data_IF_828257401244
#
_entry.id   IF_828257401244
#
_cell.length_a   1.000
_cell.length_b   1.000
_cell.length_c   1.000
_cell.angle_alpha   90.00
_cell.angle_beta   90.00
_cell.angle_gamma   90.00
#
_symmetry.space_group_name_H-M   'P 1'
#
loop_
_entity.id
_entity.type
_entity.pdbx_description
1 polymer ?
#
# COMPACT_ATOMS: atom_id res chain seq x y z
N UNK A 1 9.60 -16.50 11.59
CA UNK A 1 8.49 -16.13 10.94
C UNK A 1 7.30 -15.89 11.75
N UNK A 2 7.36 -15.84 12.85
CA UNK A 2 5.77 -14.56 13.45
C UNK A 2 6.42 -13.49 13.12
N UNK A 3 7.15 -12.93 12.73
CA UNK A 3 7.30 -11.60 13.11
C UNK A 3 7.21 -10.57 11.01
N UNK A 4 6.48 -11.96 10.35
CA UNK A 4 6.88 -11.09 9.37
C UNK A 4 5.88 -10.19 8.84
N UNK A 5 4.16 -10.47 9.63
CA UNK A 5 3.80 -9.33 9.25
C UNK A 5 4.03 -7.82 9.69
N UNK A 6 5.12 -8.27 11.11
CA UNK A 6 5.08 -6.78 11.52
C UNK A 6 6.51 -6.39 11.04
N UNK A 7 7.21 -7.00 10.01
CA UNK A 7 7.94 -6.17 9.16
C UNK A 7 7.45 -5.94 8.39
N UNK A 8 6.36 -6.28 7.43
CA UNK A 8 5.34 -5.88 6.63
C UNK A 8 4.56 -4.75 7.20
N UNK A 9 4.21 -4.54 8.30
CA UNK A 9 4.13 -3.29 8.59
C UNK A 9 4.62 -1.76 8.97
N UNK A 10 5.76 -2.01 9.36
CA UNK A 10 7.26 -1.47 9.68
C UNK A 10 7.33 -1.11 7.48
N UNK A 11 7.71 -1.62 7.42
CA UNK A 11 7.85 -1.35 5.53
C UNK A 11 6.72 -0.58 4.64
N UNK A 12 5.56 -0.97 5.23
CA UNK A 12 4.20 -0.16 4.68
C UNK A 12 4.38 1.51 5.78
N UNK A 13 5.03 1.60 6.92
CA UNK A 13 5.59 2.99 7.33
C UNK A 13 6.32 3.41 6.87
N UNK A 14 7.76 2.49 6.61
CA UNK A 14 8.44 3.39 5.61
C UNK A 14 8.24 3.77 4.10
N UNK A 15 7.05 3.00 3.67
CA UNK A 15 6.48 3.09 2.31
C UNK A 15 5.64 4.80 2.04
N UNK A 16 4.78 4.83 3.07
CA UNK A 16 3.87 5.82 3.24
C UNK A 16 4.96 6.98 3.66
N UNK A 17 6.06 6.79 4.69
CA UNK A 17 7.27 7.96 4.77
C UNK A 17 7.49 8.85 3.27
N UNK A 18 8.27 7.69 2.89
CA UNK A 18 8.64 7.73 1.94
C UNK A 18 7.99 8.42 0.66
N UNK A 19 6.55 8.01 0.47
CA UNK A 19 5.75 8.94 -0.60
C UNK A 19 5.30 10.43 -0.12
N UNK A 20 5.17 10.36 1.42
CA UNK A 20 5.16 11.77 2.06
C UNK A 20 5.64 12.50 1.46
N UNK A 21 7.16 12.43 1.53
CA UNK A 21 8.47 13.24 1.50
C UNK A 21 8.51 13.63 0.06
N UNK A 22 8.54 12.51 -0.94
CA UNK A 22 8.51 12.60 -2.13
C UNK A 22 7.35 13.89 -2.91
N UNK A 23 6.32 13.93 -2.22
CA UNK A 23 5.18 14.57 -2.17
C UNK A 23 5.64 16.32 -2.10
N UNK A 24 6.08 16.32 -0.62
CA UNK A 24 6.26 17.17 0.21
C UNK A 24 7.85 18.21 -0.54
N UNK A 25 8.47 17.21 -1.08
CA UNK A 25 10.04 17.46 -1.79
C UNK A 25 9.40 18.35 -3.19
N UNK A 26 8.16 17.70 -4.06
CA UNK A 26 7.81 18.08 -5.23
C UNK A 26 7.02 19.40 -5.19
N UNK A 27 6.37 19.69 -3.97
CA UNK A 27 5.86 20.70 -3.60
C UNK A 27 6.82 22.03 -3.87
N UNK A 28 7.94 21.82 -2.74
CA UNK A 28 9.25 22.97 -2.96
C UNK A 28 9.66 22.93 -4.05
N UNK A 29 10.26 22.34 -4.74
CA UNK A 29 10.81 21.71 -5.71
C UNK A 29 9.87 22.37 -7.62
N UNK A 30 8.70 22.41 -7.10
CA UNK A 30 7.90 23.14 -8.30
C UNK A 30 6.80 24.48 -7.60
N UNK A 31 7.27 24.95 -6.63
CA UNK A 31 6.86 26.64 -6.17
C UNK A 31 5.27 25.62 -5.79
N UNK A 32 4.57 24.94 -5.65
CA UNK A 32 3.22 24.58 -5.49
C UNK A 32 2.52 25.10 -3.98
N UNK A 33 2.00 26.12 -3.69
CA UNK A 33 2.03 27.11 -2.08
C UNK A 33 0.83 25.88 -1.56
N UNK A 34 0.89 26.05 -0.33
CA UNK A 34 -0.18 25.71 -0.13
C UNK A 34 -1.09 26.16 -0.25
N UNK A 35 -2.78 25.90 0.09
CA UNK A 35 -3.48 24.62 0.27
C UNK A 35 -3.32 23.82 -1.12
N UNK A 36 -3.04 24.45 -2.43
CA UNK A 36 -3.41 24.09 -4.05
C UNK A 36 -2.34 22.34 -3.86
N UNK A 37 -3.50 21.57 -4.25
CA UNK A 37 -3.07 20.36 -4.89
C UNK A 37 -2.98 20.22 -6.34
N UNK A 38 -2.74 21.02 -7.24
CA UNK A 38 -2.87 20.76 -8.28
C UNK A 38 -1.53 22.07 -8.87
N UNK A 39 -1.12 22.33 -9.92
CA UNK A 39 -0.04 22.73 -10.51
C UNK A 39 0.94 22.16 -11.67
N UNK A 40 2.08 21.44 -11.35
CA UNK A 40 3.07 21.56 -11.77
C UNK A 40 3.19 19.78 -11.85
N UNK A 41 3.09 19.19 -13.11
CA UNK A 41 2.78 17.56 -13.81
C UNK A 41 3.25 16.91 -12.92
N UNK A 42 4.37 17.00 -12.78
CA UNK A 42 5.50 15.61 -11.50
C UNK A 42 4.87 16.42 -9.97
N UNK A 43 4.49 17.27 -9.75
CA UNK A 43 4.08 17.75 -8.59
C UNK A 43 2.91 16.78 -8.15
N UNK A 44 1.21 16.84 -9.52
CA UNK A 44 0.71 15.88 -9.17
C UNK A 44 0.94 14.60 -9.05
N UNK A 45 1.68 14.33 -10.09
CA UNK A 45 2.07 12.65 -9.98
C UNK A 45 2.51 11.91 -8.37
N UNK A 46 3.29 13.24 -8.23
CA UNK A 46 4.08 12.42 -6.80
C UNK A 46 2.89 12.38 -5.33
N UNK A 47 1.98 13.72 -5.64
CA UNK A 47 0.76 13.99 -4.78
C UNK A 47 -0.58 12.54 -5.27
N UNK A 48 -0.35 12.41 -6.08
CA UNK A 48 -1.54 11.26 -6.55
C UNK A 48 -1.08 9.69 -6.14
N UNK A 49 0.39 9.45 -6.25
CA UNK A 49 0.85 8.56 -5.54
C UNK A 49 0.79 8.01 -3.88
N UNK A 50 1.17 9.59 -3.47
CA UNK A 50 1.07 9.33 -2.10
C UNK A 50 0.02 9.15 -1.42
N UNK A 51 -1.42 9.83 -1.88
CA UNK A 51 -2.57 9.55 -1.62
C UNK A 51 -3.28 8.40 -1.97
N UNK A 52 -2.81 7.83 -2.82
CA UNK A 52 -3.77 6.57 -3.45
C UNK A 52 -2.70 5.27 -2.56
N UNK A 53 -1.47 5.36 -2.40
CA UNK A 53 -1.22 4.89 -1.49
C UNK A 53 -1.42 4.91 -0.26
N UNK A 54 -1.64 5.57 0.44
CA UNK A 54 -2.44 6.22 2.01
C UNK A 54 -3.97 5.84 1.75
N UNK A 55 -5.00 5.40 1.04
CA UNK A 55 -6.27 5.19 1.11
C UNK A 55 -5.57 3.58 0.89
N UNK A 56 -4.95 2.60 -0.20
CA UNK A 56 -4.52 1.71 0.00
C UNK A 56 -3.87 1.23 1.32
N UNK A 57 -3.57 1.32 1.77
CA UNK A 57 -2.77 0.92 3.46
C UNK A 57 -4.12 1.26 4.59
N UNK A 58 -4.82 2.71 4.14
CA UNK A 58 -5.94 2.04 5.03
C UNK A 58 -7.17 0.68 5.16
N UNK A 59 -6.96 0.05 3.88
CA UNK A 59 -7.93 -0.94 3.38
C UNK A 59 -6.76 -2.16 3.12
N UNK A 60 -5.47 -1.93 3.49
CA UNK A 60 -4.54 -3.00 3.71
C UNK A 60 -4.20 -4.07 5.14
N UNK A 61 -4.02 -2.77 5.72
CA UNK A 61 -3.21 -3.19 7.20
C UNK A 61 -4.73 -3.77 7.98
N UNK A 62 -6.33 -3.49 7.94
CA UNK A 62 -6.70 -3.97 8.74
C UNK A 62 -7.10 -5.55 7.98
N UNK A 63 -7.31 -5.70 6.93
CA UNK A 63 -6.66 -6.93 6.12
C UNK A 63 -6.00 -8.04 6.43
N UNK A 64 -4.66 -7.54 6.18
CA UNK A 64 -3.33 -7.93 6.81
C UNK A 64 -3.38 -8.56 8.27
N UNK A 65 -4.15 -7.69 9.08
CA UNK A 65 -3.91 -8.43 10.72
C UNK A 65 -5.82 -9.07 11.04
N UNK A 66 -6.49 -8.96 9.62
CA UNK A 66 -7.69 -10.15 9.71
C UNK A 66 -7.06 -11.26 9.57
N UNK A 67 -6.39 -11.42 8.58
CA UNK A 67 -6.10 -12.80 8.10
C UNK A 67 -4.68 -13.24 9.41
N UNK A 68 -4.18 -12.78 9.74
CA UNK A 68 -3.31 -13.20 11.09
C UNK A 68 -3.65 -13.70 12.47
N UNK A 69 -4.78 -13.07 12.36
CA UNK A 69 -5.71 -12.93 13.81
C UNK A 69 -6.32 -14.32 13.21
N UNK A 70 -6.60 -14.58 11.77
CA UNK A 70 -7.23 -15.45 12.06
C UNK A 70 -6.15 -16.94 11.45
N UNK A 71 -5.56 -17.22 11.61
CA UNK A 71 -4.40 -17.80 12.26
C UNK A 71 -3.23 -18.15 10.60
N UNK A 72 -3.63 -17.28 9.79
CA UNK A 72 -2.65 -17.01 8.33
C UNK A 72 -1.09 -16.59 8.57
N UNK A 73 -0.52 -16.31 9.98
CA UNK A 73 0.66 -15.50 9.95
C UNK A 73 1.38 -15.41 8.84
N UNK A 74 1.84 -16.77 8.80
CA UNK A 74 2.87 -17.38 7.35
C UNK A 74 2.45 -16.35 6.07
N UNK A 75 1.26 -16.96 5.63
CA UNK A 75 0.69 -16.49 4.41
C UNK A 75 0.46 -14.84 4.30
N UNK A 76 -0.46 -14.51 5.02
CA UNK A 76 -0.52 -13.05 5.48
C UNK A 76 0.99 -12.22 5.11
N UNK A 77 1.76 -12.55 5.91
CA UNK A 77 3.22 -11.46 5.90
C UNK A 77 3.92 -11.96 4.28
N UNK A 78 3.65 -13.46 3.60
CA UNK A 78 3.89 -13.25 2.13
C UNK A 78 3.32 -12.30 1.57
N UNK A 79 1.89 -12.43 1.54
CA UNK A 79 1.16 -11.50 0.92
C UNK A 79 1.48 -10.02 1.03
N UNK A 80 1.34 -9.53 2.12
CA UNK A 80 2.02 -8.60 2.67
C UNK A 80 3.33 -7.97 2.13
N UNK A 81 4.19 -8.90 1.98
CA UNK A 81 5.70 -8.18 1.06
C UNK A 81 4.67 -8.55 -0.71
N UNK A 82 4.64 -8.71 -0.98
CA UNK A 82 3.99 -8.76 -2.74
C UNK A 82 3.44 -7.18 -2.46
N UNK A 83 2.58 -7.07 -1.83
CA UNK A 83 1.66 -5.69 -1.61
C UNK A 83 2.62 -4.45 -1.85
N UNK A 84 3.49 -4.77 -1.11
CA UNK A 84 4.89 -3.81 -0.82
C UNK A 84 5.53 -3.79 -2.00
N UNK A 85 6.13 -4.54 -2.27
CA UNK A 85 7.03 -4.71 -3.21
C UNK A 85 6.02 -3.95 -4.78
N UNK A 86 4.81 -4.34 -4.82
CA UNK A 86 3.97 -4.04 -6.22
C UNK A 86 3.38 -2.55 -5.99
N UNK A 87 3.40 -1.94 -4.09
CA UNK A 87 3.36 -0.40 -4.32
C UNK A 87 4.64 0.14 -4.58
N UNK A 88 5.94 -0.17 -4.30
CA UNK A 88 7.11 0.23 -4.71
C UNK A 88 7.20 -0.01 -5.97
N UNK A 89 6.95 -0.78 -6.72
CA UNK A 89 6.96 -0.68 -8.23
C UNK A 89 5.89 0.74 -9.03
N UNK A 90 4.52 0.58 -7.86
CA UNK A 90 3.28 1.42 -8.50
C UNK A 90 4.33 2.94 -8.46
N UNK A 91 5.00 3.44 -6.86
CA UNK A 91 5.31 4.42 -6.91
C UNK A 91 6.54 5.05 -8.13
N UNK A 92 7.25 4.20 -7.94
CA UNK A 92 8.53 4.61 -8.68
C UNK A 92 7.92 4.67 -10.11
N UNK A 93 7.16 4.06 -10.53
CA UNK A 93 6.69 4.00 -12.37
C UNK A 93 5.38 5.09 -12.54
N UNK A 94 4.84 5.38 -11.97
CA UNK A 94 4.21 6.28 -11.33
C UNK A 94 5.20 8.11 -11.29
N UNK A 95 5.84 8.09 -10.71
CA UNK A 95 6.78 9.17 -10.31
C UNK A 95 7.85 9.53 -11.72
N UNK A 96 7.90 8.50 -12.60
CA UNK A 96 8.30 8.75 -13.93
C UNK A 96 7.61 9.12 -15.26
N UNK A 97 6.89 8.50 -15.24
CA UNK A 97 5.19 8.58 -16.38
C UNK A 97 4.36 7.36 -15.44
N UNK A 98 2.87 8.41 -15.88
CA UNK A 98 2.13 8.22 -15.30
C UNK A 98 1.14 6.88 -16.23
N UNK A 99 1.59 6.73 -17.47
CA UNK A 99 1.04 5.36 -18.25
C UNK A 99 1.57 4.48 -17.91
N UNK A 100 2.72 4.19 -17.11
CA UNK A 100 3.34 2.94 -16.21
C UNK A 100 3.01 2.36 -15.42
N UNK A 101 2.58 3.00 -14.41
CA UNK A 101 1.33 2.79 -13.03
C UNK A 101 0.82 1.34 -12.73
N UNK A 102 0.33 0.77 -13.96
CA UNK A 102 -0.79 0.28 -14.26
C UNK A 102 -0.03 -1.34 -13.75
N UNK A 103 0.88 -2.12 -14.18
CA UNK A 103 1.36 -3.34 -13.05
C UNK A 103 1.78 -3.23 -11.77
N UNK A 104 2.29 -2.56 -11.01
CA UNK A 104 2.97 -2.78 -10.01
C UNK A 104 1.18 -2.32 -9.16
N UNK A 105 0.55 -1.68 -9.78
CA UNK A 105 -1.16 -1.52 -8.89
C UNK A 105 -1.30 -2.88 -9.23
N UNK A 106 -1.10 -3.27 -10.21
CA UNK A 106 -2.11 -4.70 -10.37
C UNK A 106 -1.50 -5.85 -9.09
N UNK A 107 0.08 -5.78 -9.13
CA UNK A 107 0.59 -6.47 -8.42
C UNK A 107 0.13 -6.50 -7.03
N UNK A 108 0.34 -5.18 -6.31
CA UNK A 108 -0.30 -4.95 -5.01
C UNK A 108 -1.73 -5.52 -5.11
N UNK A 109 -2.62 -5.05 -5.98
CA UNK A 109 -4.01 -5.73 -5.70
C UNK A 109 -3.85 -6.82 -5.48
N UNK A 110 -3.21 -7.69 -6.08
CA UNK A 110 -3.11 -9.86 -6.17
C UNK A 110 -2.56 -9.60 -4.73
N UNK A 111 -1.84 -8.94 -4.10
CA UNK A 111 -1.17 -9.44 -2.82
C UNK A 111 -2.03 -8.57 -1.51
N UNK A 112 -3.19 -7.93 -1.77
CA UNK A 112 -4.68 -7.38 -0.76
C UNK A 112 -5.89 -8.58 -1.25
N UNK A 113 -5.56 -8.77 -2.46
CA UNK A 113 -7.40 -9.99 -2.78
C UNK A 113 -6.69 -11.56 -1.58
N UNK A 114 -5.34 -11.86 -2.07
CA UNK A 114 -5.08 -12.67 -1.05
C UNK A 114 -5.31 -12.62 0.22
N UNK A 115 -5.03 -11.27 1.03
CA UNK A 115 -5.35 -11.34 2.29
C UNK A 115 -7.01 -10.88 2.55
N UNK A 116 -7.43 -10.21 1.77
CA UNK A 116 -8.59 -10.13 1.68
C UNK A 116 -9.41 -11.62 2.23
N UNK A 117 -8.95 -13.02 0.80
CA UNK A 117 -10.08 -13.89 0.82
C UNK A 117 -9.07 -14.94 2.37
N UNK A 118 -8.11 -14.68 2.62
CA UNK A 118 -7.49 -15.71 3.63
C UNK A 118 -8.52 -14.97 5.25
N UNK A 119 -8.57 -13.53 4.90
CA UNK A 119 -9.69 -13.29 6.81
C UNK A 119 -10.86 -13.29 6.28
N UNK A 120 -11.54 -13.34 5.53
CA UNK A 120 -12.93 -13.87 5.10
C UNK A 120 -12.94 -15.43 5.20
N UNK A 121 -12.38 -16.22 4.86
CA UNK A 121 -12.11 -17.72 5.02
C UNK A 121 -12.02 -17.87 6.56
N UNK A 122 -11.28 -17.34 6.77
CA UNK A 122 -11.12 -17.08 8.33
C UNK A 122 -12.23 -17.13 9.34
N UNK A 123 -12.93 -15.71 8.98
CA UNK A 123 -13.65 -14.98 9.84
C UNK A 123 -15.18 -15.93 9.61
N UNK A 124 -15.63 -16.28 8.29
CA UNK A 124 -16.09 -17.04 8.15
C UNK A 124 -16.23 -18.89 8.74
N UNK A 125 -15.40 -19.54 8.84
CA UNK A 125 -15.23 -20.53 9.83
C UNK A 125 -15.51 -20.36 11.26
N UNK A 126 -14.87 -19.34 12.17
CA UNK A 126 -15.19 -18.53 13.46
C UNK A 126 -16.67 -18.72 13.64
N UNK A 127 -17.62 -17.91 12.62
CA UNK A 127 -18.55 -17.37 12.53
C UNK A 127 -19.26 -18.82 12.67
N UNK A 128 -19.37 -20.16 11.40
CA UNK A 128 -19.83 -21.18 11.56
C UNK A 128 -19.38 -22.32 12.92
N UNK A 129 -18.33 -22.27 13.10
CA UNK A 129 -18.28 -22.89 14.27
C UNK A 129 -18.56 -22.20 15.78
N UNK A 130 -18.96 -21.22 16.18
CA UNK A 130 -19.99 -20.61 17.01
C UNK A 130 -21.19 -20.66 17.18
#
# INVERSE_FOLDING_TARGET
>A
MQNLPALVTLLTILLQFGTMYAAGWARGKYRVEAPATTGHPAFERAYRVQMNTLESTVMFLPTLWLAVHYGYVLWAGIAGLVWIAGRVWYALAYLGNASKRGPGYMVSMLGWAALLVMGVIGLGRALLTA
#
